data_IF_929232963442
#
_entry.id   IF_929232963442
#
_cell.length_a   1.000
_cell.length_b   1.000
_cell.length_c   1.000
_cell.angle_alpha   90.00
_cell.angle_beta   90.00
_cell.angle_gamma   90.00
#
_symmetry.space_group_name_H-M   'P 1'
#
loop_
_entity.id
_entity.type
_entity.pdbx_description
1 polymer ?
#
# COMPACT_ATOMS: atom_id res chain seq x y z
N UNK A 1 -62.43 82.16 19.57
CA UNK A 1 -61.27 81.85 20.54
C UNK A 1 -60.85 80.48 19.76
N UNK A 2 -60.23 80.38 19.53
CA UNK A 2 -59.94 78.98 18.83
C UNK A 2 -59.06 77.86 19.80
N UNK A 3 -58.93 76.73 19.48
CA UNK A 3 -57.77 75.84 20.13
C UNK A 3 -57.08 75.00 19.26
N UNK A 4 -55.96 75.13 18.74
CA UNK A 4 -55.41 74.44 17.22
C UNK A 4 -54.60 73.65 18.33
N UNK A 5 -54.74 72.07 18.14
CA UNK A 5 -53.84 70.48 18.60
C UNK A 5 -52.75 70.83 17.42
N UNK A 6 -51.89 71.32 17.87
CA UNK A 6 -50.54 70.76 17.17
C UNK A 6 -49.92 69.42 17.22
N UNK A 7 -50.30 68.92 16.15
CA UNK A 7 -49.72 67.57 16.04
C UNK A 7 -48.13 67.16 15.48
N UNK A 8 -47.29 67.62 15.85
CA UNK A 8 -45.89 67.41 15.64
C UNK A 8 -45.56 66.32 14.95
N UNK A 9 -45.85 66.30 13.88
CA UNK A 9 -44.88 65.33 13.22
C UNK A 9 -43.63 65.12 12.78
N UNK A 10 -42.92 64.43 13.50
CA UNK A 10 -41.51 63.51 13.35
C UNK A 10 -41.48 63.13 12.17
N UNK A 11 -41.06 64.16 11.10
CA UNK A 11 -40.10 63.62 9.75
C UNK A 11 -39.00 62.54 10.06
N UNK A 12 -39.08 61.42 9.95
CA UNK A 12 -37.99 60.25 9.86
C UNK A 12 -37.79 60.42 8.32
N UNK A 13 -36.87 61.74 8.32
CA UNK A 13 -36.03 62.01 7.13
C UNK A 13 -35.44 60.64 6.44
N UNK A 14 -36.10 60.05 5.68
CA UNK A 14 -35.70 59.24 4.68
C UNK A 14 -34.23 59.20 4.38
N UNK A 15 -33.42 58.29 4.12
CA UNK A 15 -32.06 57.91 4.18
C UNK A 15 -31.41 59.04 2.37
N UNK A 16 -31.10 59.40 2.14
CA UNK A 16 -31.04 59.96 0.66
C UNK A 16 -30.16 59.27 0.17
N UNK A 17 -30.94 58.67 -1.15
CA UNK A 17 -30.37 57.47 -1.73
C UNK A 17 -29.17 57.75 -2.89
N UNK A 18 -28.51 58.75 -3.41
CA UNK A 18 -27.03 59.09 -3.47
C UNK A 18 -25.90 58.76 -2.53
N UNK A 19 -25.96 58.98 -1.43
CA UNK A 19 -25.55 58.51 0.00
C UNK A 19 -25.50 56.60 -0.24
N UNK A 20 -26.41 56.66 -0.03
CA UNK A 20 -26.71 54.60 0.07
C UNK A 20 -25.73 54.25 -0.88
N UNK A 21 -26.07 54.90 -2.39
CA UNK A 21 -25.48 54.16 -3.65
C UNK A 21 -23.33 54.67 -3.12
N UNK A 22 -23.19 55.70 -2.82
CA UNK A 22 -21.77 56.12 -2.80
C UNK A 22 -21.88 54.83 -1.58
N UNK A 23 -22.06 54.53 -0.53
CA UNK A 23 -21.70 53.70 0.60
C UNK A 23 -21.62 52.22 -0.02
N UNK A 24 -22.48 51.98 -1.14
CA UNK A 24 -22.01 50.75 -1.61
C UNK A 24 -21.25 50.49 -2.59
N UNK A 25 -20.42 51.58 -2.60
CA UNK A 25 -19.24 51.94 -3.86
C UNK A 25 -18.24 51.66 -2.99
N UNK A 26 -18.01 52.34 -1.66
CA UNK A 26 -16.50 52.15 -1.30
C UNK A 26 -16.66 50.57 -0.58
N UNK A 27 -18.03 49.93 -0.11
CA UNK A 27 -17.88 48.58 0.74
C UNK A 27 -17.70 47.82 -0.59
N UNK A 28 -17.66 47.75 -1.65
CA UNK A 28 -17.19 47.16 -2.88
C UNK A 28 -15.63 47.31 -2.85
N UNK A 29 -15.26 48.54 -3.35
CA UNK A 29 -13.58 49.02 -2.85
C UNK A 29 -12.96 48.04 -2.10
N UNK A 30 -13.52 47.96 -1.02
CA UNK A 30 -12.40 47.68 0.10
C UNK A 30 -12.57 45.95 -0.20
N UNK A 31 -13.98 45.47 -0.36
CA UNK A 31 -14.20 44.04 -0.84
C UNK A 31 -13.01 43.48 -1.99
N UNK A 32 -13.20 43.96 -2.67
CA UNK A 32 -12.47 43.66 -4.30
C UNK A 32 -10.52 44.07 -3.75
N UNK A 33 -10.54 45.24 -3.20
CA UNK A 33 -9.51 45.41 -2.74
C UNK A 33 -8.55 44.27 -1.81
N UNK A 34 -9.18 43.69 -0.75
CA UNK A 34 -8.85 42.65 -0.42
C UNK A 34 -9.01 41.26 -1.22
N UNK A 35 -9.62 40.73 -1.59
CA UNK A 35 -9.76 39.77 -2.80
C UNK A 35 -8.35 40.11 -3.85
N UNK A 36 -8.26 41.34 -4.16
CA UNK A 36 -7.09 41.54 -5.21
C UNK A 36 -5.16 41.05 -4.34
N UNK A 37 -5.88 41.48 -3.26
CA UNK A 37 -4.33 41.43 -2.03
C UNK A 37 -3.78 39.86 -1.63
N UNK A 38 -5.11 39.17 -1.62
CA UNK A 38 -5.05 37.59 -0.86
C UNK A 38 -4.30 36.93 -2.62
N UNK A 39 -4.64 37.56 -4.22
CA UNK A 39 -3.60 37.03 -4.71
C UNK A 39 -2.17 37.53 -4.85
N UNK A 40 -2.25 39.30 -4.83
CA UNK A 40 -1.22 39.37 -5.13
C UNK A 40 -0.16 39.85 -3.99
N UNK A 41 -0.39 39.27 -2.98
CA UNK A 41 0.65 38.60 -1.59
C UNK A 41 1.39 37.79 -2.31
N UNK A 42 0.82 36.56 -3.10
CA UNK A 42 1.57 35.49 -3.60
C UNK A 42 3.08 35.82 -4.60
N UNK A 43 2.32 37.06 -5.20
CA UNK A 43 3.69 37.58 -6.14
C UNK A 43 4.61 38.29 -5.51
N UNK A 44 4.30 38.63 -4.25
CA UNK A 44 5.26 39.55 -3.35
C UNK A 44 4.60 41.15 -3.74
N UNK A 45 3.37 41.45 -3.80
CA UNK A 45 3.08 42.68 -3.86
C UNK A 45 1.67 43.07 -3.87
N UNK A 46 0.98 44.24 -3.40
CA UNK A 46 -0.54 44.69 -2.93
C UNK A 46 -0.75 45.54 -3.69
N UNK A 47 -1.90 46.11 -3.71
CA UNK A 47 -2.46 47.55 -4.08
C UNK A 47 -2.89 48.16 -2.59
N UNK A 48 -3.25 49.54 -2.59
CA UNK A 48 -3.61 50.57 -1.65
C UNK A 48 -4.72 50.77 -1.71
N UNK A 49 -5.25 51.68 -2.95
CA UNK A 49 -6.14 52.28 -3.71
C UNK A 49 -6.19 51.38 -5.08
N UNK A 50 -7.80 50.66 -4.95
CA UNK A 50 -7.88 50.20 -6.54
C UNK A 50 -8.12 50.67 -7.67
N UNK A 51 -8.18 52.08 -7.67
CA UNK A 51 -8.40 53.19 -8.44
C UNK A 51 -7.38 53.46 -9.27
N UNK A 52 -6.17 54.12 -8.17
CA UNK A 52 -4.70 54.54 -8.83
C UNK A 52 -3.84 53.30 -9.41
N UNK A 53 -4.11 51.98 -8.27
CA UNK A 53 -2.69 51.13 -8.71
C UNK A 53 -3.27 50.31 -9.74
N UNK A 54 -4.42 50.12 -10.47
CA UNK A 54 -4.77 49.66 -11.68
C UNK A 54 -4.19 49.91 -12.75
N UNK A 55 -4.04 51.64 -12.66
CA UNK A 55 -4.67 52.64 -13.77
C UNK A 55 -2.69 52.18 -14.99
N UNK A 56 -1.91 51.85 -14.15
CA UNK A 56 -0.72 51.11 -14.97
C UNK A 56 -0.88 50.02 -15.67
N UNK A 57 -2.11 49.12 -15.34
CA UNK A 57 -1.79 47.73 -15.90
C UNK A 57 -0.84 46.60 -15.75
N UNK A 58 0.44 47.38 -14.83
CA UNK A 58 0.89 46.19 -14.36
C UNK A 58 1.24 45.16 -13.23
N UNK A 59 -0.12 45.87 -12.40
CA UNK A 59 -0.46 45.33 -11.13
C UNK A 59 -1.82 44.50 -11.92
N UNK A 60 -2.81 44.68 -12.58
CA UNK A 60 -3.44 44.33 -13.05
C UNK A 60 -2.64 43.02 -13.83
N UNK A 61 -2.21 43.14 -14.82
CA UNK A 61 -1.67 41.47 -15.76
C UNK A 61 -1.14 41.16 -14.42
N UNK A 62 -0.32 41.19 -13.74
CA UNK A 62 0.46 40.20 -12.45
C UNK A 62 -0.94 39.40 -11.48
N UNK A 63 -1.96 40.15 -11.64
CA UNK A 63 -3.35 39.71 -10.73
C UNK A 63 -3.66 38.39 -12.01
N UNK A 64 -3.99 38.64 -13.11
CA UNK A 64 -4.42 37.75 -14.17
C UNK A 64 -3.40 36.50 -14.19
N UNK A 65 -1.83 36.66 -14.19
CA UNK A 65 -1.33 35.45 -14.64
C UNK A 65 -1.32 34.40 -13.16
N UNK A 66 -1.33 35.45 -11.35
CA UNK A 66 -1.50 35.11 -10.60
C UNK A 66 -3.03 33.83 -10.81
N UNK A 67 -4.09 34.24 -11.18
CA UNK A 67 -5.59 33.63 -10.90
C UNK A 67 -5.60 32.56 -11.77
N UNK A 68 -5.05 32.80 -13.07
CA UNK A 68 -5.20 31.73 -13.94
C UNK A 68 -4.01 30.37 -14.06
N UNK A 69 -3.03 30.84 -13.64
CA UNK A 69 -1.37 30.43 -14.13
C UNK A 69 -0.90 30.40 -15.08
N UNK A 70 -1.51 31.15 -16.32
CA UNK A 70 -0.90 31.32 -17.66
C UNK A 70 0.12 32.57 -17.32
N UNK A 71 1.34 32.79 -17.95
CA UNK A 71 2.05 33.96 -18.37
C UNK A 71 1.41 34.83 -19.61
N UNK A 72 0.96 36.36 -19.45
CA UNK A 72 0.64 37.04 -20.30
C UNK A 72 1.44 37.90 -21.32
N UNK A 73 1.25 38.29 -22.34
CA UNK A 73 2.45 39.13 -23.10
C UNK A 73 2.85 40.16 -21.86
N UNK A 74 4.13 40.39 -22.57
CA UNK A 74 5.20 40.75 -21.99
C UNK A 74 4.91 42.51 -21.97
N UNK A 75 4.24 42.81 -20.47
CA UNK A 75 4.17 44.57 -20.45
C UNK A 75 5.18 45.29 -20.93
N UNK A 76 4.70 46.68 -21.67
CA UNK A 76 5.25 47.71 -21.88
C UNK A 76 5.99 48.75 -21.06
N UNK A 77 7.46 48.96 -21.08
CA UNK A 77 8.10 49.43 -20.42
C UNK A 77 8.17 50.89 -20.30
N UNK A 78 7.45 51.81 -19.89
CA UNK A 78 7.33 53.16 -19.92
C UNK A 78 6.34 53.76 -19.28
N UNK A 79 6.62 54.89 -18.74
CA UNK A 79 5.69 55.45 -17.37
C UNK A 79 4.53 56.52 -18.79
N UNK A 80 4.52 56.95 -19.53
CA UNK A 80 3.50 57.71 -20.76
C UNK A 80 2.05 56.59 -20.60
N UNK A 81 0.76 57.55 -20.70
CA UNK A 81 -0.30 56.96 -20.85
C UNK A 81 -0.67 55.73 -21.89
N UNK A 82 0.26 56.29 -23.40
CA UNK A 82 0.42 55.16 -24.46
C UNK A 82 0.51 54.09 -23.84
N UNK A 83 1.87 53.92 -22.74
CA UNK A 83 2.44 52.61 -22.09
C UNK A 83 1.11 51.80 -21.55
N UNK A 84 0.56 52.86 -20.40
CA UNK A 84 -0.78 51.95 -19.42
C UNK A 84 -1.47 51.26 -20.46
N UNK A 85 -2.08 52.63 -21.09
CA UNK A 85 -3.18 52.18 -22.06
C UNK A 85 -2.90 50.58 -22.39
N UNK A 86 -1.72 50.38 -23.50
CA UNK A 86 -0.97 49.17 -24.11
C UNK A 86 -1.22 48.28 -23.39
N UNK A 87 -0.88 48.18 -21.69
CA UNK A 87 -1.17 47.16 -20.98
C UNK A 87 -2.06 47.19 -20.61
N UNK A 88 -3.11 47.74 -19.99
CA UNK A 88 -4.49 47.40 -19.74
C UNK A 88 -5.09 47.03 -20.51
N UNK A 89 -4.76 47.00 -22.07
CA UNK A 89 -5.39 46.46 -23.39
C UNK A 89 -5.37 45.23 -23.31
N UNK A 90 -3.72 44.35 -23.16
CA UNK A 90 -3.02 43.41 -22.81
C UNK A 90 -3.44 42.52 -21.79
N UNK A 91 -4.35 43.33 -21.06
CA UNK A 91 -5.05 42.41 -19.65
C UNK A 91 -6.40 42.16 -20.06
N UNK A 92 -7.69 43.48 -20.92
CA UNK A 92 -8.43 43.16 -21.27
C UNK A 92 -8.44 41.92 -22.41
N UNK A 93 -7.54 41.99 -23.58
CA UNK A 93 -7.67 40.88 -24.23
C UNK A 93 -7.45 39.32 -23.76
N UNK A 94 -6.73 39.33 -22.72
CA UNK A 94 -6.74 38.35 -22.22
C UNK A 94 -7.59 37.73 -21.63
N UNK A 95 -8.59 38.73 -20.56
CA UNK A 95 -9.66 38.79 -19.75
C UNK A 95 -10.74 38.52 -21.12
N UNK A 96 -11.00 38.88 -22.37
CA UNK A 96 -12.13 38.65 -23.06
C UNK A 96 -11.49 36.83 -23.55
N UNK A 97 -10.43 36.60 -24.04
CA UNK A 97 -10.03 35.32 -24.63
C UNK A 97 -10.37 34.02 -23.57
N UNK A 98 -10.64 34.52 -22.08
CA UNK A 98 -11.14 33.47 -21.36
C UNK A 98 -12.60 33.48 -21.07
N UNK A 99 -13.61 34.24 -22.50
CA UNK A 99 -15.14 33.69 -22.70
C UNK A 99 -15.32 35.71 -21.76
N UNK A 100 -15.03 36.32 -21.31
CA UNK A 100 -15.48 37.45 -20.58
C UNK A 100 -16.38 38.33 -21.41
N UNK A 101 -17.58 38.72 -21.35
CA UNK A 101 -17.60 40.16 -22.31
C UNK A 101 -17.23 41.09 -21.99
N UNK A 102 -16.51 42.16 -22.07
CA UNK A 102 -16.41 43.70 -21.49
C UNK A 102 -17.09 44.41 -21.58
N UNK A 103 -19.02 44.29 -21.55
CA UNK A 103 -19.62 45.58 -21.16
C UNK A 103 -19.90 46.59 -20.43
N UNK A 104 -18.90 47.95 -20.62
CA UNK A 104 -18.65 48.55 -21.67
C UNK A 104 -17.17 49.32 -21.37
N UNK A 105 -16.38 48.20 -21.37
CA UNK A 105 -15.00 48.43 -20.47
C UNK A 105 -14.42 48.71 -20.90
N UNK A 106 -13.51 49.81 -21.49
CA UNK A 106 -12.09 50.30 -22.36
C UNK A 106 -11.02 50.66 -21.57
N UNK A 107 -10.11 50.60 -22.18
CA UNK A 107 -8.84 50.74 -21.07
C UNK A 107 -8.40 52.03 -20.73
N UNK A 108 -8.75 52.88 -21.72
CA UNK A 108 -8.61 54.82 -21.42
C UNK A 108 -9.57 54.91 -19.86
N UNK A 109 -10.40 53.94 -19.47
CA UNK A 109 -11.62 54.36 -18.24
C UNK A 109 -10.27 53.99 -17.25
N UNK A 110 -9.88 53.13 -17.31
CA UNK A 110 -9.04 52.41 -16.60
C UNK A 110 -8.02 53.06 -16.12
N UNK A 111 -7.25 53.36 -17.12
CA UNK A 111 -5.82 53.86 -17.01
C UNK A 111 -6.20 55.86 -16.60
N UNK A 112 -7.59 56.65 -16.70
CA UNK A 112 -7.94 57.95 -16.53
C UNK A 112 -8.37 57.53 -15.01
N UNK A 113 -8.86 56.83 -14.67
CA UNK A 113 -9.10 56.13 -12.68
C UNK A 113 -10.46 55.92 -12.44
N UNK A 114 -11.79 56.02 -13.73
CA UNK A 114 -13.06 55.35 -13.41
C UNK A 114 -13.07 54.43 -12.57
N UNK A 115 -13.94 54.94 -11.35
CA UNK A 115 -13.35 53.69 -10.42
C UNK A 115 -14.94 52.83 -10.08
N UNK A 116 -16.08 52.89 -11.18
CA UNK A 116 -17.19 52.64 -11.42
C UNK A 116 -16.48 51.04 -13.11
N UNK A 117 -16.00 51.84 -13.63
CA UNK A 117 -15.25 51.02 -14.53
C UNK A 117 -14.35 49.87 -14.00
N UNK A 118 -13.57 50.28 -13.31
CA UNK A 118 -12.30 49.23 -12.60
C UNK A 118 -12.95 48.53 -11.69
N UNK A 119 -14.28 48.86 -11.03
CA UNK A 119 -14.69 48.03 -9.66
C UNK A 119 -15.94 47.25 -11.10
N UNK A 120 -15.97 47.41 -11.99
CA UNK A 120 -16.96 46.63 -12.78
C UNK A 120 -15.98 45.55 -13.69
N UNK A 121 -14.90 46.00 -13.67
CA UNK A 121 -13.73 44.77 -14.70
C UNK A 121 -13.47 43.85 -13.41
N UNK A 122 -13.27 44.33 -12.23
CA UNK A 122 -12.73 43.76 -11.66
C UNK A 122 -14.01 42.47 -10.58
N UNK A 123 -14.75 42.78 -10.90
CA UNK A 123 -15.82 42.18 -10.56
C UNK A 123 -16.39 41.28 -11.97
N UNK A 124 -15.97 41.26 -12.78
CA UNK A 124 -15.98 40.56 -14.38
C UNK A 124 -14.65 39.66 -14.39
N UNK A 125 -13.67 39.75 -13.31
CA UNK A 125 -13.00 38.60 -13.31
C UNK A 125 -12.96 37.84 -11.99
N UNK A 126 -13.27 38.54 -10.93
CA UNK A 126 -14.02 37.63 -9.82
C UNK A 126 -15.10 36.46 -10.08
N UNK A 127 -15.77 36.86 -10.82
CA UNK A 127 -17.15 36.53 -11.52
C UNK A 127 -16.49 35.11 -12.15
N UNK A 128 -15.69 35.64 -13.18
CA UNK A 128 -15.03 34.39 -14.27
C UNK A 128 -14.19 33.46 -13.63
N UNK A 129 -13.52 33.95 -12.72
CA UNK A 129 -12.28 33.35 -11.88
C UNK A 129 -12.27 32.68 -10.98
N UNK A 130 -13.10 33.31 -10.06
CA UNK A 130 -13.72 32.93 -8.58
C UNK A 130 -14.87 32.42 -8.86
N UNK A 131 -15.82 32.61 -9.18
CA UNK A 131 -17.39 32.13 -9.57
C UNK A 131 -17.91 30.80 -10.51
N UNK A 132 -16.93 31.89 -11.55
CA UNK A 132 -18.22 30.70 -12.84
C UNK A 132 -17.71 29.24 -13.03
N UNK A 133 -16.62 28.82 -12.68
CA UNK A 133 -15.98 26.90 -12.77
C UNK A 133 -17.14 26.97 -11.21
N UNK A 134 -17.84 27.28 -10.04
CA UNK A 134 -18.23 26.68 -9.35
C UNK A 134 -19.69 26.15 -10.19
N UNK A 135 -19.68 25.00 -10.62
CA UNK A 135 -21.03 24.19 -10.95
C UNK A 135 -21.22 23.41 -9.86
N UNK A 136 -22.43 22.88 -9.17
CA UNK A 136 -23.23 22.44 -8.71
C UNK A 136 -23.97 21.57 -9.50
N UNK A 137 -24.45 20.36 -9.80
CA UNK A 137 -25.67 19.58 -10.52
C UNK A 137 -26.12 20.87 -11.86
N UNK A 138 -25.50 21.24 -12.71
CA UNK A 138 -25.32 22.28 -13.95
C UNK A 138 -26.19 23.04 -14.01
N UNK A 139 -26.51 24.00 -12.53
CA UNK A 139 -27.09 25.33 -11.91
C UNK A 139 -26.00 25.98 -12.53
N UNK A 140 -26.40 27.35 -12.79
CA UNK A 140 -25.01 28.39 -13.19
C UNK A 140 -25.09 29.17 -12.11
N UNK A 141 -23.41 29.60 -12.14
CA UNK A 141 -22.54 29.66 -10.80
C UNK A 141 -22.87 29.99 -10.24
N UNK A 142 -23.69 31.14 -9.56
CA UNK A 142 -24.62 31.71 -8.94
C UNK A 142 -25.09 30.92 -8.09
N UNK A 143 -26.15 30.42 -8.90
CA UNK A 143 -27.01 29.43 -8.09
C UNK A 143 -26.49 28.16 -7.32
N UNK A 144 -25.40 27.59 -8.38
CA UNK A 144 -24.52 26.58 -7.54
C UNK A 144 -23.87 27.06 -6.43
N UNK A 145 -22.84 28.24 -6.22
CA UNK A 145 -22.73 28.89 -5.34
C UNK A 145 -23.78 28.50 -3.57
N UNK A 146 -24.86 29.54 -4.61
CA UNK A 146 -26.41 29.10 -3.60
C UNK A 146 -26.56 28.33 -3.07
N UNK A 147 -26.76 26.92 -3.86
CA UNK A 147 -27.16 25.87 -3.78
C UNK A 147 -26.17 25.17 -2.65
N UNK A 148 -24.87 25.29 -2.69
CA UNK A 148 -23.12 24.85 -1.88
C UNK A 148 -23.72 25.36 -0.40
N UNK A 149 -24.36 26.51 -0.75
CA UNK A 149 -24.51 27.21 0.79
C UNK A 149 -25.68 26.68 1.40
N UNK A 150 -26.60 26.13 0.84
CA UNK A 150 -27.88 26.15 1.33
C UNK A 150 -27.52 24.57 1.68
N UNK A 151 -26.81 23.82 1.36
CA UNK A 151 -26.58 22.39 1.54
C UNK A 151 -25.70 22.14 2.78
N UNK A 152 -24.82 22.77 3.00
CA UNK A 152 -23.90 22.94 4.04
C UNK A 152 -25.04 23.76 4.98
N UNK A 153 -25.81 24.35 5.16
CA UNK A 153 -25.91 25.13 6.19
C UNK A 153 -27.74 24.35 6.42
N UNK A 154 -28.11 23.61 5.86
CA UNK A 154 -29.41 22.65 5.87
C UNK A 154 -29.56 22.38 7.03
N UNK A 155 -28.70 22.20 7.85
CA UNK A 155 -28.81 21.07 9.27
C UNK A 155 -29.26 22.08 10.51
N UNK A 156 -28.72 23.72 10.27
CA UNK A 156 -28.45 24.45 11.19
C UNK A 156 -30.07 25.39 11.00
N UNK A 157 -31.10 25.19 12.05
CA UNK A 157 -32.51 25.31 11.83
C UNK A 157 -32.23 27.16 11.98
N UNK A 158 -31.45 27.83 12.52
CA UNK A 158 -31.19 29.15 12.58
C UNK A 158 -31.23 30.32 11.15
N UNK A 159 -30.28 28.73 10.66
CA UNK A 159 -29.90 29.79 8.85
C UNK A 159 -30.87 28.88 7.67
N UNK A 160 -31.06 30.14 6.94
CA UNK A 160 -31.84 30.18 6.22
C UNK A 160 -31.14 30.97 4.68
N UNK A 161 -30.23 29.93 3.86
CA UNK A 161 -29.62 30.99 2.80
C UNK A 161 -30.24 30.77 1.67
N UNK A 162 -30.87 32.38 1.28
CA UNK A 162 -32.01 32.58 0.12
C UNK A 162 -31.40 33.58 -1.27
N UNK A 163 -30.12 34.49 -0.46
CA UNK A 163 -29.50 35.16 -1.18
C UNK A 163 -28.21 35.60 -0.72
N UNK A 164 -27.74 36.67 -1.71
CA UNK A 164 -26.10 37.07 -1.02
C UNK A 164 -26.30 38.16 -0.90
N UNK A 165 -27.03 38.58 0.03
CA UNK A 165 -27.28 40.13 0.66
C UNK A 165 -27.85 39.73 2.01
N UNK A 166 -29.08 39.94 2.34
CA UNK A 166 -29.90 39.82 3.48
C UNK A 166 -29.52 38.89 4.38
N UNK A 167 -29.39 37.42 3.92
CA UNK A 167 -29.25 36.65 4.23
C UNK A 167 -27.61 36.48 4.87
N UNK A 168 -27.32 36.92 4.78
CA UNK A 168 -25.83 36.75 5.91
C UNK A 168 -25.62 37.69 6.79
N UNK A 169 -26.66 38.60 6.60
CA UNK A 169 -26.44 40.00 7.73
C UNK A 169 -26.27 39.84 8.98
N UNK A 170 -26.79 38.33 9.80
CA UNK A 170 -27.09 38.30 11.04
C UNK A 170 -25.70 37.03 10.95
N UNK A 171 -25.13 37.01 10.10
CA UNK A 171 -23.46 36.54 10.49
C UNK A 171 -23.35 34.61 10.89
N UNK A 172 -24.97 34.55 11.19
CA UNK A 172 -24.82 32.77 11.40
C UNK A 172 -24.59 32.08 10.16
N UNK A 173 -24.46 32.55 8.82
CA UNK A 173 -24.75 32.00 7.43
C UNK A 173 -22.92 31.77 7.54
N UNK A 174 -22.07 32.95 7.91
CA UNK A 174 -20.52 32.46 7.89
C UNK A 174 -20.54 30.95 8.97
N UNK A 175 -20.57 31.69 10.32
CA UNK A 175 -20.28 30.75 11.25
C UNK A 175 -20.66 29.43 10.76
N UNK A 176 -22.22 28.96 10.49
CA UNK A 176 -22.15 27.89 10.05
C UNK A 176 -21.75 26.93 8.62
N UNK A 177 -21.41 27.60 7.87
CA UNK A 177 -20.25 27.33 6.95
C UNK A 177 -19.05 27.00 7.44
N UNK A 178 -18.51 27.82 8.40
CA UNK A 178 -17.25 27.12 8.70
C UNK A 178 -17.33 25.77 10.03
N UNK A 179 -18.24 25.93 10.74
CA UNK A 179 -18.57 24.83 11.64
C UNK A 179 -18.79 23.54 10.90
N UNK A 180 -19.41 23.33 9.59
CA UNK A 180 -19.61 22.64 9.15
C UNK A 180 -18.95 21.65 8.50
N UNK A 181 -18.02 22.36 8.11
CA UNK A 181 -16.51 21.84 7.64
C UNK A 181 -15.49 21.51 8.84
N UNK A 182 -15.45 22.71 9.61
CA UNK A 182 -14.18 22.62 10.90
C UNK A 182 -15.19 22.90 12.06
N UNK A 183 -15.78 22.19 12.83
CA UNK A 183 -16.44 21.92 14.30
C UNK A 183 -15.87 22.33 14.94
N UNK A 184 -14.42 22.16 14.99
CA UNK A 184 -13.67 22.72 16.14
C UNK A 184 -13.28 24.01 16.33
N UNK A 185 -13.45 24.78 15.51
CA UNK A 185 -12.89 26.38 14.91
C UNK A 185 -13.94 27.37 15.47
N UNK A 186 -15.19 26.84 15.85
CA UNK A 186 -16.79 27.60 16.05
C UNK A 186 -17.48 27.03 17.33
N UNK A 187 -17.49 27.74 18.50
CA UNK A 187 -18.41 27.22 19.38
C UNK A 187 -19.95 27.94 19.11
N UNK A 188 -20.42 27.27 17.94
CA UNK A 188 -22.16 27.40 17.41
C UNK A 188 -22.80 27.44 18.00
N UNK A 189 -23.03 26.59 19.57
CA UNK A 189 -23.72 26.53 20.35
C UNK A 189 -23.79 28.13 21.55
N UNK A 190 -22.83 29.15 21.09
CA UNK A 190 -23.10 30.56 21.97
C UNK A 190 -23.51 31.47 21.16
N UNK A 191 -23.51 31.24 19.79
CA UNK A 191 -23.70 32.21 18.70
C UNK A 191 -25.44 32.81 18.97
N UNK A 192 -25.97 34.09 18.73
CA UNK A 192 -27.14 33.87 18.43
C UNK A 192 -27.41 35.07 17.35
N UNK A 193 -28.72 35.32 16.90
CA UNK A 193 -29.44 36.09 15.86
C UNK A 193 -29.23 37.70 16.02
N UNK A 194 -29.69 38.05 16.99
CA UNK A 194 -29.40 39.50 18.04
C UNK A 194 -28.37 39.75 18.14
N UNK A 195 -27.15 39.06 17.69
CA UNK A 195 -25.89 39.79 18.20
C UNK A 195 -24.89 39.40 16.43
N UNK A 196 -25.67 40.11 15.64
CA UNK A 196 -25.29 40.19 14.37
C UNK A 196 -23.54 40.31 14.17
N UNK A 197 -22.89 41.67 14.91
CA UNK A 197 -21.51 42.49 15.08
C UNK A 197 -20.52 41.39 15.67
N UNK A 198 -20.74 40.47 16.51
CA UNK A 198 -20.13 39.30 17.23
C UNK A 198 -19.81 38.36 16.56
N UNK A 199 -21.02 37.59 15.76
CA UNK A 199 -20.88 36.37 14.68
C UNK A 199 -20.56 36.78 13.76
N UNK A 200 -20.58 37.63 13.18
CA UNK A 200 -19.29 38.22 11.49
C UNK A 200 -17.82 38.05 12.15
N UNK A 201 -17.43 38.81 13.45
CA UNK A 201 -16.10 39.21 13.71
C UNK A 201 -15.46 37.93 14.16
N UNK A 202 -16.74 37.23 14.62
CA UNK A 202 -16.04 35.45 14.74
C UNK A 202 -15.69 34.96 13.71
N UNK A 203 -16.45 35.14 13.07
CA UNK A 203 -16.21 34.18 11.35
C UNK A 203 -14.93 34.77 11.12
N UNK A 204 -14.80 35.94 10.85
CA UNK A 204 -14.05 37.03 9.90
C UNK A 204 -12.99 36.73 10.71
N UNK A 205 -12.56 36.94 12.20
CA UNK A 205 -11.17 36.33 12.62
C UNK A 205 -10.46 34.93 12.46
N UNK A 206 -12.37 33.96 12.50
CA UNK A 206 -11.49 32.47 12.12
C UNK A 206 -11.12 31.69 10.98
N UNK A 207 -11.69 32.88 9.82
CA UNK A 207 -11.33 32.27 8.57
C UNK A 207 -10.06 33.23 8.09
N UNK A 208 -9.49 34.07 8.66
CA UNK A 208 -8.29 34.86 8.36
C UNK A 208 -7.15 34.30 9.08
N UNK A 209 -7.52 33.86 10.75
CA UNK A 209 -6.54 32.76 11.75
C UNK A 209 -6.38 31.65 10.86
N UNK A 210 -7.13 30.60 10.48
CA UNK A 210 -7.24 29.36 10.60
C UNK A 210 -7.23 28.65 9.23
N UNK A 211 -7.92 29.47 8.08
CA UNK A 211 -8.51 29.01 6.77
C UNK A 211 -7.38 29.86 6.12
N UNK A 212 -6.61 31.22 6.34
CA UNK A 212 -5.66 31.81 5.12
C UNK A 212 -7.17 32.69 4.14
N UNK A 213 -8.24 33.21 5.06
CA UNK A 213 -9.19 33.87 3.80
C UNK A 213 -9.10 35.11 4.60
N UNK A 214 -8.71 36.01 4.04
CA UNK A 214 -8.40 37.42 4.63
C UNK A 214 -9.39 38.31 4.73
N UNK A 215 -9.62 38.76 5.64
CA UNK A 215 -10.87 40.03 6.11
C UNK A 215 -11.55 40.87 4.99
N UNK A 216 -12.19 40.21 4.39
CA UNK A 216 -12.66 41.48 3.07
C UNK A 216 -13.75 41.97 2.93
N UNK A 217 -14.74 42.11 4.31
CA UNK A 217 -15.54 42.56 4.56
C UNK A 217 -15.33 43.16 6.07
N UNK A 218 -16.16 44.65 6.00
CA UNK A 218 -16.27 44.82 7.84
C UNK A 218 -17.68 44.59 8.45
N UNK A 219 -17.56 43.87 9.59
CA UNK A 219 -19.03 43.50 9.91
C UNK A 219 -19.72 44.58 10.36
N UNK A 220 -19.28 46.05 10.69
CA UNK A 220 -19.73 47.07 10.99
C UNK A 220 -20.71 48.13 9.92
N UNK A 221 -19.85 47.85 8.38
CA UNK A 221 -20.98 48.35 7.37
C UNK A 221 -21.87 46.75 6.88
N UNK A 222 -21.76 45.90 7.03
CA UNK A 222 -22.67 44.88 7.08
C UNK A 222 -24.03 45.22 7.81
N UNK A 223 -23.70 45.55 8.80
CA UNK A 223 -24.62 45.58 10.57
C UNK A 223 -25.32 46.98 9.69
N UNK A 224 -24.56 47.90 9.44
CA UNK A 224 -25.09 49.17 9.38
C UNK A 224 -26.20 49.40 8.25
N UNK A 225 -25.74 48.84 7.18
CA UNK A 225 -26.12 48.64 5.70
C UNK A 225 -27.27 48.11 5.49
N UNK A 226 -28.48 48.59 5.22
CA UNK A 226 -30.08 48.18 5.14
C UNK A 226 -29.91 47.17 4.36
N UNK A 227 -29.38 46.72 3.04
CA UNK A 227 -28.93 45.56 2.40
C UNK A 227 -27.40 45.66 1.88
N UNK A 228 -26.99 44.41 2.42
CA UNK A 228 -25.12 44.81 1.82
C UNK A 228 -25.10 44.43 0.68
N UNK A 229 -24.39 44.57 -0.12
CA UNK A 229 -23.53 44.40 -1.61
C UNK A 229 -23.55 43.30 -1.98
N UNK A 230 -24.14 42.46 -3.15
CA UNK A 230 -24.28 41.13 -3.32
C UNK A 230 -23.21 41.04 -4.04
N UNK A 231 -21.89 41.50 -4.32
CA UNK A 231 -20.96 40.99 -5.19
C UNK A 231 -20.11 40.70 -3.97
N UNK A 232 -20.22 41.40 -3.13
CA UNK A 232 -19.13 41.95 -2.20
C UNK A 232 -19.14 40.35 -1.50
N UNK A 233 -20.64 40.05 -1.13
CA UNK A 233 -20.46 38.78 -0.56
C UNK A 233 -20.59 37.90 -1.14
N UNK A 234 -20.91 37.91 -2.04
CA UNK A 234 -20.55 36.84 -3.11
C UNK A 234 -19.22 36.15 -3.01
N UNK A 235 -18.36 37.36 -3.79
CA UNK A 235 -17.34 37.80 -3.46
C UNK A 235 -16.55 36.85 -2.93
N UNK A 236 -16.71 36.99 -1.51
CA UNK A 236 -16.17 36.34 0.08
C UNK A 236 -16.70 35.32 0.54
N UNK A 237 -17.80 34.97 0.02
CA UNK A 237 -18.45 33.56 0.14
C UNK A 237 -18.09 32.42 -1.24
N UNK A 238 -17.23 32.97 -1.69
CA UNK A 238 -16.71 31.96 -2.73
C UNK A 238 -15.28 31.72 -2.66
N UNK A 239 -14.17 32.47 -1.24
CA UNK A 239 -12.92 32.26 -1.20
C UNK A 239 -13.39 31.15 0.00
N UNK A 240 -14.59 31.11 0.99
CA UNK A 240 -14.65 29.96 1.59
C UNK A 240 -15.28 28.88 0.56
N UNK A 241 -15.96 28.61 -0.28
CA UNK A 241 -16.14 28.08 -1.27
C UNK A 241 -14.81 26.70 -1.82
N UNK A 242 -13.86 27.94 -1.92
CA UNK A 242 -12.20 27.53 -2.34
C UNK A 242 -11.45 26.84 -1.18
N UNK A 243 -11.40 27.38 -0.14
CA UNK A 243 -10.58 26.60 1.01
C UNK A 243 -11.02 25.77 0.98
N UNK A 244 -12.47 25.15 1.16
CA UNK A 244 -13.07 24.35 1.84
C UNK A 244 -12.99 23.29 0.85
N UNK A 245 -13.53 23.30 -0.68
CA UNK A 245 -13.34 22.30 -1.77
C UNK A 245 -11.84 21.63 -2.18
N UNK A 246 -10.90 23.06 -1.83
CA UNK A 246 -9.49 22.62 -1.91
C UNK A 246 -9.04 21.92 -0.95
N UNK A 247 -9.49 21.56 0.19
CA UNK A 247 -9.31 21.02 1.34
C UNK A 247 -10.01 19.42 1.54
N UNK A 248 -11.00 19.39 0.62
CA UNK A 248 -11.62 17.93 0.29
C UNK A 248 -11.39 17.55 -0.55
N UNK A 249 -10.88 18.24 -1.99
CA UNK A 249 -10.16 17.49 -3.03
C UNK A 249 -8.72 16.84 -2.16
N UNK A 250 -7.92 17.17 -1.38
CA UNK A 250 -6.66 17.45 -1.15
C UNK A 250 -7.02 15.75 -0.10
N UNK A 251 -7.72 15.75 0.60
CA UNK A 251 -8.40 15.21 1.67
C UNK A 251 -8.54 13.46 0.91
N UNK A 252 -9.52 13.70 -0.59
CA UNK A 252 -9.94 12.48 -1.38
C UNK A 252 -8.63 12.22 -2.20
N UNK A 253 -7.67 12.99 -2.27
CA UNK A 253 -6.43 12.35 -2.99
C UNK A 253 -6.00 11.15 -1.96
N UNK A 254 -5.45 11.80 -0.42
CA UNK A 254 -4.71 11.26 0.17
C UNK A 254 -5.36 10.30 0.38
N UNK A 255 -6.49 10.48 1.02
CA UNK A 255 -7.52 9.00 1.12
C UNK A 255 -7.07 7.64 0.02
N UNK A 256 -7.28 8.41 -1.50
CA UNK A 256 -6.59 7.24 -2.56
C UNK A 256 -5.32 6.63 -2.39
N UNK A 257 -4.25 7.74 -2.46
CA UNK A 257 -3.18 7.01 -1.53
C UNK A 257 -3.18 6.13 -0.99
N UNK A 258 -3.47 6.58 0.24
CA UNK A 258 -3.07 5.50 1.10
C UNK A 258 -4.00 4.22 1.41
N UNK A 259 -5.05 4.16 0.51
CA UNK A 259 -5.53 2.75 -0.04
C UNK A 259 -4.52 2.19 -1.30
N UNK A 260 -4.25 2.40 -2.19
CA UNK A 260 -2.79 2.29 -2.93
C UNK A 260 -1.69 2.04 -2.55
N UNK A 261 -1.61 2.75 -1.04
CA UNK A 261 0.03 1.96 -0.17
C UNK A 261 -0.85 0.82 0.59
N UNK A 262 -1.48 0.99 0.99
CA UNK A 262 -2.17 -0.53 1.35
C UNK A 262 -2.24 -1.47 0.95
N UNK A 263 -2.66 -1.59 -0.32
CA UNK A 263 -2.76 -2.81 -1.14
C UNK A 263 -1.35 -2.99 -1.51
N UNK A 264 0.06 -1.89 -2.07
CA UNK A 264 1.28 -2.55 -1.99
C UNK A 264 1.92 -2.81 -1.13
N UNK A 265 1.17 -2.37 0.10
CA UNK A 265 2.16 -3.47 1.61
C UNK A 265 1.76 -4.56 1.45
N UNK A 266 0.86 -4.75 1.12
CA UNK A 266 0.14 -6.32 1.10
C UNK A 266 1.12 -7.36 0.04
N UNK A 267 1.22 -6.82 -1.00
CA UNK A 267 1.39 -7.52 -2.14
C UNK A 267 2.94 -7.16 -1.92
N UNK A 268 3.88 -6.23 -0.86
CA UNK A 268 5.50 -6.62 -0.66
C UNK A 268 5.46 -7.77 0.37
N UNK A 269 4.30 -7.90 1.63
CA UNK A 269 4.40 -9.09 2.26
C UNK A 269 4.49 -10.08 1.55
N UNK A 270 3.40 -10.51 0.63
CA UNK A 270 3.68 -11.32 -0.19
C UNK A 270 4.70 -11.91 -0.83
N UNK A 271 5.37 -10.80 -1.00
CA UNK A 271 6.64 -10.84 -1.87
C UNK A 271 7.38 -11.54 -0.88
N UNK A 272 7.51 -11.40 0.60
CA UNK A 272 8.56 -11.65 1.70
C UNK A 272 8.12 -12.94 1.98
N UNK A 273 7.08 -13.14 1.89
CA UNK A 273 6.21 -14.50 2.37
C UNK A 273 6.59 -15.79 1.32
N UNK A 274 6.76 -15.61 0.17
CA UNK A 274 7.29 -16.10 -1.07
C UNK A 274 8.57 -16.54 -0.81
N UNK A 275 9.20 -15.32 -0.94
CA UNK A 275 10.71 -15.45 -0.97
C UNK A 275 11.30 -16.64 0.58
N UNK A 276 10.73 -16.24 1.70
CA UNK A 276 10.97 -16.79 2.56
C UNK A 276 10.71 -18.41 2.69
N UNK A 277 9.58 -18.76 2.52
CA UNK A 277 8.61 -20.00 2.20
C UNK A 277 9.66 -20.85 1.36
N UNK A 278 9.99 -20.11 0.05
CA UNK A 278 10.93 -20.62 -1.14
C UNK A 278 12.13 -21.06 -0.47
N UNK A 279 13.00 -20.40 0.35
CA UNK A 279 14.02 -20.30 0.70
C UNK A 279 14.22 -21.26 1.78
N UNK A 280 13.40 -21.38 2.90
CA UNK A 280 13.43 -22.59 3.49
C UNK A 280 12.89 -23.64 3.29
N UNK A 281 12.31 -24.07 2.48
CA UNK A 281 11.71 -25.68 1.85
C UNK A 281 13.23 -25.81 0.54
N UNK A 282 13.85 -24.56 0.18
CA UNK A 282 14.56 -25.43 -0.76
C UNK A 282 16.07 -25.39 -0.09
N UNK A 283 16.23 -24.94 1.19
CA UNK A 283 17.29 -25.44 2.03
C UNK A 283 16.40 -27.33 2.90
N UNK A 284 15.55 -27.05 3.27
CA UNK A 284 14.70 -28.58 3.60
C UNK A 284 15.29 -29.61 2.83
N UNK A 285 14.93 -29.39 1.70
CA UNK A 285 15.01 -30.17 0.07
C UNK A 285 16.91 -30.10 -0.16
N UNK A 286 17.38 -29.60 0.36
CA UNK A 286 19.36 -29.50 -0.22
C UNK A 286 20.11 -30.51 1.64
N UNK A 287 19.36 -30.12 2.50
CA UNK A 287 19.56 -30.96 3.73
C UNK A 287 19.56 -32.24 3.81
N UNK A 288 17.80 -32.75 3.16
CA UNK A 288 17.20 -33.74 3.19
C UNK A 288 17.71 -35.15 2.24
N UNK A 289 17.90 -34.28 1.08
CA UNK A 289 18.61 -35.22 -0.09
C UNK A 289 19.50 -36.30 0.36
N UNK A 290 21.20 -35.78 1.03
CA UNK A 290 22.00 -36.48 1.52
C UNK A 290 21.73 -37.53 2.59
N UNK A 291 21.31 -37.26 3.07
CA UNK A 291 20.38 -38.53 4.30
C UNK A 291 19.76 -39.09 3.45
N UNK A 292 19.26 -39.52 2.83
CA UNK A 292 18.12 -40.09 1.51
C UNK A 292 19.37 -40.68 0.93
N UNK A 293 20.59 -40.23 0.64
CA UNK A 293 21.48 -40.57 -0.79
C UNK A 293 22.33 -41.59 0.14
N UNK A 294 22.32 -41.77 1.57
CA UNK A 294 23.42 -42.12 2.36
C UNK A 294 23.13 -44.15 2.55
N UNK A 295 23.39 -44.13 1.55
CA UNK A 295 23.18 -45.76 1.59
C UNK A 295 24.00 -46.71 2.15
N UNK A 296 24.42 -46.33 3.42
CA UNK A 296 25.38 -47.06 4.07
C UNK A 296 24.83 -48.65 4.95
N UNK A 297 25.08 -49.86 4.97
CA UNK A 297 24.85 -50.67 5.34
C UNK A 297 25.18 -51.09 6.15
N UNK A 298 24.24 -51.40 7.36
CA UNK A 298 24.27 -51.46 8.74
C UNK A 298 24.52 -53.42 8.90
N UNK A 299 25.27 -53.67 9.96
CA UNK A 299 25.74 -55.22 10.47
C UNK A 299 24.81 -55.65 10.76
N UNK A 300 23.33 -55.51 11.59
CA UNK A 300 22.76 -55.89 12.41
C UNK A 300 21.39 -55.38 12.02
N UNK A 301 20.57 -56.91 11.89
CA UNK A 301 18.99 -56.48 11.87
C UNK A 301 18.08 -55.24 12.69
N UNK A 302 18.78 -55.58 13.82
CA UNK A 302 17.93 -54.29 14.74
C UNK A 302 18.46 -53.05 14.35
N UNK A 303 19.61 -52.56 13.34
CA UNK A 303 19.97 -50.91 13.43
C UNK A 303 18.90 -50.87 12.07
N UNK A 304 19.02 -52.02 11.36
CA UNK A 304 18.30 -52.00 9.97
C UNK A 304 17.05 -51.71 10.33
N UNK A 305 16.50 -52.11 11.25
CA UNK A 305 15.16 -51.94 11.41
C UNK A 305 14.91 -50.32 12.59
N UNK A 306 15.68 -50.08 13.45
CA UNK A 306 15.78 -48.31 13.00
C UNK A 306 16.03 -47.14 11.93
N UNK A 307 16.40 -47.81 11.28
CA UNK A 307 16.61 -47.12 10.23
C UNK A 307 14.96 -47.07 9.42
N UNK A 308 14.43 -47.87 9.59
CA UNK A 308 13.47 -48.11 8.55
C UNK A 308 12.16 -47.14 9.33
N UNK A 309 12.06 -47.29 10.88
CA UNK A 309 11.23 -46.48 11.54
C UNK A 309 11.96 -44.89 11.89
N UNK A 310 13.15 -44.52 11.10
CA UNK A 310 13.15 -43.32 11.16
C UNK A 310 12.89 -42.67 9.89
N UNK A 311 12.63 -43.44 8.57
CA UNK A 311 11.91 -43.21 7.41
C UNK A 311 10.68 -43.13 7.27
N UNK A 312 9.95 -44.18 8.67
CA UNK A 312 8.34 -43.63 8.76
C UNK A 312 8.32 -43.01 9.76
N UNK A 313 8.92 -42.06 10.48
CA UNK A 313 8.63 -41.06 11.30
C UNK A 313 9.08 -39.69 10.22
N UNK A 314 10.20 -39.48 9.61
CA UNK A 314 10.07 -38.74 7.70
C UNK A 314 9.28 -38.70 7.44
N UNK A 315 8.38 -39.32 7.05
CA UNK A 315 6.64 -39.71 5.91
C UNK A 315 5.95 -39.70 6.83
N UNK A 316 5.39 -39.37 8.20
CA UNK A 316 4.41 -39.56 9.05
C UNK A 316 4.64 -37.73 9.31
N UNK A 317 5.68 -37.41 9.85
CA UNK A 317 5.65 -36.16 10.88
C UNK A 317 6.75 -35.11 10.12
N UNK A 318 7.54 -35.50 9.60
CA UNK A 318 8.25 -34.34 8.90
C UNK A 318 7.85 -33.90 7.17
N UNK A 319 7.95 -34.41 6.67
CA UNK A 319 7.10 -34.19 5.24
C UNK A 319 5.41 -33.80 5.03
N UNK A 320 4.88 -34.51 6.09
CA UNK A 320 3.37 -33.85 5.23
C UNK A 320 3.26 -32.55 5.60
N UNK A 321 4.41 -31.38 6.49
CA UNK A 321 4.27 -30.11 6.63
C UNK A 321 4.46 -29.10 5.70
N UNK A 322 5.69 -30.09 4.65
CA UNK A 322 6.78 -29.48 3.55
C UNK A 322 6.29 -29.66 2.32
N UNK A 323 5.04 -30.34 2.26
CA UNK A 323 4.27 -30.95 1.23
C UNK A 323 2.93 -29.89 1.41
N UNK A 324 2.58 -29.05 2.77
CA UNK A 324 1.69 -28.28 2.57
C UNK A 324 2.36 -26.88 2.71
N UNK A 325 3.99 -26.32 3.08
CA UNK A 325 4.19 -25.42 2.22
C UNK A 325 4.54 -25.37 1.36
N UNK A 326 4.78 -26.48 0.39
CA UNK A 326 5.15 -26.17 -1.28
C UNK A 326 3.85 -25.63 -2.53
N UNK A 327 2.39 -26.18 -1.48
CA UNK A 327 1.36 -26.00 -1.73
C UNK A 327 0.68 -24.86 -1.83
N UNK A 328 1.19 -24.17 -0.42
CA UNK A 328 1.14 -22.78 0.08
C UNK A 328 1.70 -21.75 -0.57
N UNK A 329 3.06 -22.23 -1.08
CA UNK A 329 3.87 -21.24 -1.93
C UNK A 329 3.43 -20.73 -3.33
N UNK A 330 2.68 -21.90 -3.76
CA UNK A 330 2.06 -21.99 -5.25
C UNK A 330 0.95 -21.07 -5.10
N UNK A 331 0.11 -21.16 -4.19
CA UNK A 331 -0.76 -20.59 -3.88
C UNK A 331 -0.45 -19.14 -3.48
N UNK A 332 0.14 -18.83 -2.73
CA UNK A 332 1.14 -16.97 -2.79
C UNK A 332 1.32 -16.48 -4.34
N UNK A 333 2.02 -17.34 -4.69
CA UNK A 333 2.63 -17.05 -6.21
C UNK A 333 1.68 -16.76 -6.90
N UNK A 334 0.47 -17.46 -6.87
CA UNK A 334 -0.60 -17.30 -7.91
C UNK A 334 -1.77 -16.26 -7.32
N UNK A 335 -1.78 -15.78 -6.43
CA UNK A 335 -2.53 -15.43 -5.84
C UNK A 335 -2.03 -13.59 -5.90
N UNK A 336 -0.58 -13.71 -5.57
CA UNK A 336 0.20 -12.32 -6.09
C UNK A 336 0.56 -11.62 -7.34
N UNK A 337 0.33 -12.85 -8.47
CA UNK A 337 0.48 -12.60 -10.16
C UNK A 337 -0.94 -12.57 -10.18
N UNK A 338 -2.31 -12.92 -9.84
CA UNK A 338 -3.40 -12.48 -10.27
C UNK A 338 -3.79 -10.80 -9.84
N UNK A 339 -3.31 -10.38 -8.32
CA UNK A 339 -3.34 -9.29 -7.99
C UNK A 339 -2.69 -8.25 -8.58
N UNK A 340 -1.64 -8.27 -8.79
CA UNK A 340 -0.48 -7.42 -9.68
C UNK A 340 -0.83 -7.14 -11.40
N UNK A 341 -1.69 -8.31 -11.70
CA UNK A 341 -2.58 -8.62 -13.24
C UNK A 341 -3.24 -7.40 -12.96
N UNK A 342 -4.61 -7.24 -12.06
CA UNK A 342 -5.97 -7.46 -11.94
C UNK A 342 -5.70 -5.60 -11.76
N UNK A 343 -4.11 -5.41 -11.08
CA UNK A 343 -3.88 -3.84 -10.47
C UNK A 343 -3.03 -3.19 -11.74
N UNK A 344 -3.04 -4.04 -13.27
CA UNK A 344 -2.22 -3.53 -14.38
C UNK A 344 -0.44 -3.02 -13.70
N UNK A 345 0.03 -3.58 -12.84
CA UNK A 345 1.07 -3.94 -12.01
C UNK A 345 2.47 -4.90 -12.43
N UNK A 346 3.78 -4.75 -13.09
CA UNK A 346 4.42 -5.37 -13.30
C UNK A 346 4.24 -6.91 -12.74
N UNK A 347 4.50 -7.98 -13.42
CA UNK A 347 4.95 -9.61 -12.82
C UNK A 347 5.89 -9.42 -12.07
N UNK A 348 5.19 -10.23 -11.08
CA UNK A 348 6.21 -10.85 -9.63
C UNK A 348 7.40 -11.42 -10.47
N UNK A 349 8.84 -11.87 -10.17
CA UNK A 349 9.70 -12.65 -10.75
C UNK A 349 10.41 -12.70 -9.14
N UNK A 350 10.75 -13.91 -8.56
CA UNK A 350 11.07 -14.38 -7.53
C UNK A 350 13.04 -14.07 -8.13
N UNK A 351 13.54 -14.27 -6.70
CA UNK A 351 15.30 -14.62 -6.93
C UNK A 351 15.65 -15.48 -7.88
N UNK A 352 16.45 -15.56 -9.03
CA UNK A 352 17.20 -16.79 -9.24
C UNK A 352 17.85 -17.78 -8.50
N UNK A 353 17.12 -19.18 -9.08
CA UNK A 353 16.80 -20.55 -8.57
C UNK A 353 15.72 -20.41 -7.35
N UNK A 354 14.81 -19.47 -7.12
CA UNK A 354 13.93 -19.54 -6.72
C UNK A 354 12.32 -19.63 -7.00
N UNK A 355 12.23 -19.59 -8.81
CA UNK A 355 11.08 -20.15 -9.26
C UNK A 355 10.26 -21.35 -8.91
N UNK A 356 8.12 -21.37 -8.98
CA UNK A 356 7.80 -22.07 -8.99
C UNK A 356 8.55 -23.35 -9.77
N UNK A 357 9.24 -23.08 -11.00
CA UNK A 357 9.90 -24.08 -11.42
C UNK A 357 10.88 -25.02 -10.83
N UNK A 358 11.94 -24.25 -10.25
CA UNK A 358 12.86 -24.68 -9.33
C UNK A 358 12.76 -25.31 -8.33
N UNK A 359 11.96 -24.73 -7.72
CA UNK A 359 11.45 -25.75 -6.72
C UNK A 359 10.55 -26.96 -6.98
N UNK A 360 9.62 -26.86 -7.99
CA UNK A 360 9.09 -28.17 -8.81
C UNK A 360 10.36 -29.18 -8.71
N UNK A 361 11.05 -28.76 -9.69
CA UNK A 361 12.37 -29.46 -9.83
C UNK A 361 13.54 -30.16 -9.03
N UNK A 362 13.36 -29.36 -7.72
CA UNK A 362 14.49 -29.63 -6.40
C UNK A 362 12.93 -30.92 -5.79
N UNK A 363 11.65 -30.62 -5.90
CA UNK A 363 10.98 -31.23 -4.99
C UNK A 363 10.79 -32.94 -5.86
N UNK A 364 11.46 -33.03 -6.78
CA UNK A 364 11.34 -34.27 -7.67
C UNK A 364 12.44 -34.90 -8.19
N UNK A 365 13.85 -34.13 -7.48
CA UNK A 365 14.85 -35.12 -7.11
C UNK A 365 14.95 -35.23 -5.56
N UNK A 366 14.01 -35.16 -4.53
CA UNK A 366 13.76 -35.57 -3.23
C UNK A 366 13.44 -36.44 -3.77
N UNK A 367 11.75 -36.63 -4.04
CA UNK A 367 10.74 -37.89 -4.56
C UNK A 367 11.61 -38.93 -5.23
N UNK A 368 12.93 -38.66 -5.92
CA UNK A 368 13.70 -39.76 -6.55
C UNK A 368 15.03 -40.39 -5.66
N UNK A 369 14.85 -39.62 -4.57
CA UNK A 369 15.55 -39.85 -3.83
C UNK A 369 15.43 -40.84 -2.57
N UNK A 370 13.98 -40.42 -2.42
CA UNK A 370 13.28 -41.15 -1.72
C UNK A 370 13.10 -42.68 -2.01
N UNK A 371 12.48 -42.55 -3.33
CA UNK A 371 12.14 -44.28 -3.91
C UNK A 371 13.05 -44.55 -3.91
N UNK A 372 14.45 -44.02 -4.44
CA UNK A 372 15.91 -45.30 -4.14
C UNK A 372 16.07 -45.73 -2.84
N UNK A 373 16.31 -44.52 -1.82
CA UNK A 373 16.52 -45.22 -0.55
C UNK A 373 15.24 -46.06 -0.18
N UNK A 374 13.92 -45.93 0.10
CA UNK A 374 12.88 -47.41 -0.19
C UNK A 374 13.44 -48.21 -0.44
N UNK A 375 13.45 -48.31 -2.05
CA UNK A 375 14.11 -49.41 -2.62
C UNK A 375 15.69 -50.59 -2.17
N UNK A 376 16.21 -49.51 -1.64
CA UNK A 376 17.39 -50.08 -1.22
C UNK A 376 17.01 -50.71 0.27
N UNK A 377 16.81 -50.22 1.25
CA UNK A 377 16.19 -50.44 2.83
C UNK A 377 15.50 -51.81 2.50
N UNK A 378 14.57 -51.43 1.39
CA UNK A 378 13.80 -53.24 2.03
C UNK A 378 14.30 -54.36 1.06
N UNK A 379 15.25 -54.05 0.12
CA UNK A 379 16.55 -55.00 -0.53
C UNK A 379 17.79 -55.22 0.52
N UNK A 380 18.17 -54.68 1.42
CA UNK A 380 18.74 -54.40 2.33
C UNK A 380 18.29 -55.40 3.71
N UNK A 381 17.19 -55.41 4.26
CA UNK A 381 16.69 -56.05 5.34
C UNK A 381 16.11 -57.46 4.63
N UNK A 382 16.02 -57.41 3.15
CA UNK A 382 15.24 -59.17 2.86
C UNK A 382 16.73 -59.43 2.23
N UNK A 383 18.17 -58.67 2.70
CA UNK A 383 19.20 -59.23 2.51
C UNK A 383 19.91 -59.89 4.08
N UNK A 384 19.70 -58.93 5.02
CA UNK A 384 20.19 -59.52 6.21
C UNK A 384 19.59 -60.49 6.70
N UNK A 385 17.94 -60.47 6.72
CA UNK A 385 16.95 -61.60 7.38
C UNK A 385 17.24 -63.01 6.26
N UNK A 386 18.17 -62.93 4.95
CA UNK A 386 18.06 -64.44 4.54
C UNK A 386 19.70 -65.03 4.83
N UNK A 387 20.40 -64.19 5.47
CA UNK A 387 21.64 -64.18 5.65
C UNK A 387 21.16 -64.94 7.08
N UNK A 388 20.58 -64.21 8.18
CA UNK A 388 20.45 -64.73 9.34
C UNK A 388 19.76 -65.96 9.42
N UNK A 389 18.67 -66.17 8.60
CA UNK A 389 18.58 -67.68 8.30
C UNK A 389 19.25 -68.98 7.98
N UNK A 390 20.45 -68.22 6.70
CA UNK A 390 21.19 -69.30 6.26
C UNK A 390 22.05 -69.63 7.71
N UNK A 391 22.63 -68.52 8.31
CA UNK A 391 23.44 -68.35 9.79
C UNK A 391 22.94 -69.13 10.54
N UNK A 392 22.01 -69.54 10.82
CA UNK A 392 20.92 -70.51 12.04
C UNK A 392 20.56 -71.85 11.52
N UNK A 393 20.64 -71.62 10.34
CA UNK A 393 20.50 -72.71 9.61
C UNK A 393 22.01 -73.65 9.55
N UNK A 394 22.65 -72.81 9.45
CA UNK A 394 24.25 -73.33 9.77
C UNK A 394 25.16 -73.70 10.76
N UNK A 395 24.44 -73.01 11.89
CA UNK A 395 24.43 -73.75 13.26
C UNK A 395 23.77 -74.78 13.94
N UNK A 396 22.43 -75.15 13.39
CA UNK A 396 21.98 -76.09 13.88
C UNK A 396 22.55 -77.43 12.92
N UNK A 397 22.88 -77.73 11.66
CA UNK A 397 23.64 -78.05 11.50
C UNK A 397 24.57 -78.86 11.76
N UNK A 398 25.66 -77.64 12.57
CA UNK A 398 26.81 -77.56 12.99
C UNK A 398 26.76 -78.69 14.41
N UNK A 399 25.82 -77.74 14.60
CA UNK A 399 26.00 -78.34 16.60
C UNK A 399 24.99 -80.00 16.33
N UNK A 400 24.18 -80.14 15.47
CA UNK A 400 23.70 -81.95 15.23
C UNK A 400 25.57 -82.80 15.27
N UNK A 401 26.16 -81.90 14.25
CA UNK A 401 27.08 -83.00 13.49
C UNK A 401 28.76 -83.16 14.71
N UNK A 402 28.50 -81.70 15.47
CA UNK A 402 29.60 -82.22 16.78
C UNK A 402 29.15 -82.66 17.61
N UNK A 403 27.65 -82.74 18.17
CA UNK A 403 27.12 -83.84 18.89
C UNK A 403 27.32 -85.44 18.35
N UNK A 404 27.26 -85.74 17.17
CA UNK A 404 27.77 -87.18 16.44
C UNK A 404 29.02 -87.21 16.69
N UNK A 405 29.65 -86.29 16.34
CA UNK A 405 31.21 -86.70 16.45
C UNK A 405 31.37 -86.51 17.79
N UNK A 406 31.05 -86.11 18.51
CA UNK A 406 31.44 -86.22 20.14
C UNK A 406 30.68 -87.49 20.63
N UNK A 407 29.62 -88.12 20.51
CA UNK A 407 28.92 -89.53 20.23
C UNK A 407 29.58 -90.37 19.78
N UNK A 408 30.73 -89.99 18.66
CA UNK A 408 31.22 -91.53 17.92
C UNK A 408 32.97 -91.10 18.34
N UNK A 409 33.36 -90.24 18.75
CA UNK A 409 34.49 -89.94 20.03
C UNK A 409 34.55 -91.19 21.22
N UNK A 410 34.14 -91.96 21.31
CA UNK A 410 34.06 -93.25 22.16
C UNK A 410 34.14 -94.37 21.36
N UNK A 411 35.11 -95.50 21.47
CA UNK A 411 35.92 -95.39 21.14
C UNK A 411 36.70 -95.83 19.77
N UNK A 412 37.28 -95.16 18.83
CA UNK A 412 37.61 -96.27 17.26
C UNK A 412 37.90 -97.54 17.46
N UNK A 413 37.57 -98.23 17.87
CA UNK A 413 38.14 -100.19 17.65
C UNK A 413 36.82 -100.77 17.07
N UNK A 414 35.56 -100.23 16.48
CA UNK A 414 34.99 -100.82 16.00
C UNK A 414 34.20 -100.69 14.24
N UNK A 415 35.28 -100.49 13.00
CA UNK A 415 34.79 -100.29 11.81
C UNK A 415 35.91 -101.15 10.73
N UNK A 416 35.24 -102.14 9.48
CA UNK A 416 35.52 -103.11 8.93
C UNK A 416 36.03 -102.21 7.70
N UNK A 417 36.94 -102.81 7.09
CA UNK A 417 37.51 -102.07 5.53
C UNK A 417 36.66 -101.32 4.90
N UNK A 418 35.70 -101.63 5.01
CA UNK A 418 34.93 -100.87 3.61
C UNK A 418 34.39 -99.89 3.88
N UNK A 419 34.21 -99.18 5.40
CA UNK A 419 33.32 -97.83 5.58
C UNK A 419 34.57 -96.78 5.33
N UNK A 420 35.79 -96.81 5.48
CA UNK A 420 36.36 -95.79 5.40
C UNK A 420 36.63 -95.24 4.13
N UNK A 421 36.63 -95.83 2.87
CA UNK A 421 35.95 -95.31 1.73
C UNK A 421 34.98 -94.75 1.78
N UNK A 422 34.07 -94.87 2.32
CA UNK A 422 32.92 -94.36 2.52
C UNK A 422 33.27 -92.83 3.46
N UNK A 423 33.57 -92.85 4.24
CA UNK A 423 34.03 -92.15 5.29
C UNK A 423 34.94 -91.36 4.48
N UNK A 424 36.00 -91.42 3.50
CA UNK A 424 36.76 -90.74 2.73
C UNK A 424 36.21 -89.85 1.34
N UNK A 425 34.90 -90.08 0.95
CA UNK A 425 34.08 -89.45 0.28
C UNK A 425 33.65 -88.90 0.29
N UNK A 426 32.73 -89.29 1.59
CA UNK A 426 31.85 -88.10 2.85
C UNK A 426 33.03 -87.20 2.87
N UNK A 427 34.86 -87.29 3.18
CA UNK A 427 35.30 -86.35 3.50
C UNK A 427 35.63 -85.58 2.77
N UNK A 428 35.61 -85.93 1.45
CA UNK A 428 36.03 -85.17 0.05
C UNK A 428 34.74 -84.43 -0.51
N UNK A 429 33.71 -84.92 -0.49
CA UNK A 429 32.87 -83.83 -0.07
C UNK A 429 32.36 -82.97 0.52
N UNK A 430 32.84 -83.11 1.63
CA UNK A 430 32.82 -81.84 2.85
C UNK A 430 33.80 -80.83 2.62
N UNK A 431 35.47 -81.22 1.77
CA UNK A 431 36.18 -80.43 1.53
C UNK A 431 35.79 -79.23 0.16
N UNK A 432 35.27 -80.16 -0.26
CA UNK A 432 34.19 -79.86 -1.60
C UNK A 432 33.24 -78.51 -1.50
N UNK A 433 32.93 -78.36 -0.16
CA UNK A 433 31.71 -77.33 0.53
C UNK A 433 32.62 -76.67 1.15
N UNK A 434 33.90 -76.63 1.91
CA UNK A 434 34.19 -76.03 2.60
C UNK A 434 34.92 -74.90 1.31
N UNK A 435 35.49 -75.74 0.54
CA UNK A 435 36.15 -75.04 -0.42
C UNK A 435 35.19 -73.91 -1.19
N UNK A 436 34.24 -74.24 -1.86
CA UNK A 436 32.88 -73.47 -1.73
C UNK A 436 32.13 -72.33 -0.82
N UNK A 437 32.64 -72.67 0.27
CA UNK A 437 32.54 -71.35 1.32
C UNK A 437 33.03 -70.74 1.44
N UNK A 438 34.74 -71.45 1.45
CA UNK A 438 36.16 -70.41 1.06
C UNK A 438 35.97 -69.45 0.04
N UNK A 439 35.39 -70.01 -1.09
CA UNK A 439 35.66 -69.29 -2.43
C UNK A 439 34.33 -68.37 -2.64
N UNK A 440 33.28 -68.76 -1.74
CA UNK A 440 31.81 -67.71 -1.63
C UNK A 440 32.45 -66.18 -0.45
N UNK A 441 33.10 -66.82 0.49
CA UNK A 441 33.69 -65.77 1.59
C UNK A 441 34.58 -64.89 0.35
N UNK A 442 35.51 -65.19 0.02
CA UNK A 442 36.61 -64.76 -1.00
C UNK A 442 36.00 -63.77 -1.86
N UNK A 443 34.91 -64.34 -2.76
CA UNK A 443 33.98 -63.58 -3.53
C UNK A 443 33.05 -62.52 -3.22
N UNK A 444 33.02 -62.97 -1.76
CA UNK A 444 31.74 -61.41 -1.30
C UNK A 444 32.98 -61.15 -0.50
N UNK A 445 33.49 -60.91 0.00
CA UNK A 445 34.69 -59.59 0.53
C UNK A 445 36.04 -59.49 0.08
N UNK A 446 36.09 -58.63 -0.43
CA UNK A 446 37.20 -58.04 -1.34
C UNK A 446 38.37 -57.98 -0.29
N UNK A 447 39.47 -58.38 0.16
CA UNK A 447 40.17 -57.66 1.10
C UNK A 447 39.98 -58.58 2.80
N UNK A 448 40.20 -59.63 2.73
CA UNK A 448 40.29 -60.27 4.27
C UNK A 448 41.30 -60.81 3.62
N UNK A 449 42.91 -61.11 5.11
CA UNK A 449 43.70 -62.07 4.51
C UNK A 449 43.30 -63.94 5.44
N UNK A 450 43.26 -64.31 5.16
CA UNK A 450 42.89 -65.76 5.33
C UNK A 450 43.37 -66.01 7.01
N UNK A 451 44.28 -65.34 7.81
CA UNK A 451 44.36 -65.98 9.12
C UNK A 451 43.29 -64.95 9.78
N UNK A 452 42.96 -63.64 9.09
CA UNK A 452 41.37 -63.31 10.04
C UNK A 452 40.31 -64.22 9.77
N UNK A 453 40.09 -64.97 9.15
CA UNK A 453 38.56 -65.59 8.82
C UNK A 453 38.95 -67.15 9.47
N UNK A 454 40.56 -67.46 9.38
CA UNK A 454 40.44 -68.70 10.65
C UNK A 454 40.56 -68.04 11.84
N UNK A 455 40.95 -66.41 12.73
CA UNK A 455 40.62 -66.68 13.93
C UNK A 455 38.75 -66.05 14.37
N UNK A 456 38.20 -65.55 12.99
CA UNK A 456 36.75 -65.89 13.58
C UNK A 456 35.73 -66.97 13.47
N UNK A 457 36.73 -68.06 12.92
CA UNK A 457 35.89 -69.57 13.13
C UNK A 457 36.16 -70.06 14.39
N UNK A 458 36.83 -69.20 15.68
CA UNK A 458 36.84 -69.81 17.06
C UNK A 458 37.62 -71.24 17.28
N UNK A 459 38.21 -71.82 16.41
CA UNK A 459 39.21 -72.99 16.03
C UNK A 459 40.69 -72.46 16.58
N UNK A 460 41.11 -72.97 18.11
CA UNK A 460 42.01 -73.05 18.72
C UNK A 460 43.36 -73.52 18.55
N UNK A 461 44.20 -73.36 17.15
CA UNK A 461 45.27 -74.52 16.42
C UNK A 461 46.18 -74.35 17.51
N UNK A 462 45.95 -75.88 18.23
CA UNK A 462 46.77 -76.55 18.93
C UNK A 462 47.54 -77.70 18.16
N UNK A 463 49.07 -77.97 18.56
CA UNK A 463 49.68 -78.96 17.83
C UNK A 463 50.21 -79.04 16.78
N UNK A 464 51.60 -79.07 16.45
CA UNK A 464 52.13 -79.00 15.18
C UNK A 464 52.75 -80.35 14.47
N UNK A 465 52.21 -80.58 13.48
CA UNK A 465 52.80 -81.59 12.56
C UNK A 465 53.55 -81.09 11.26
N UNK A 466 54.89 -81.16 10.92
CA UNK A 466 55.37 -81.01 9.57
C UNK A 466 55.07 -81.88 8.74
N UNK A 467 54.56 -81.20 7.45
CA UNK A 467 54.63 -81.53 6.18
C UNK A 467 55.94 -81.97 5.57
N UNK A 468 55.87 -83.34 5.05
CA UNK A 468 57.12 -84.53 4.07
C UNK A 468 56.64 -85.17 3.05
#
# INVERSE_FOLDING_TARGET
MGNDGVGASFGLCAPNPDVAVGCQEGFREETFTAWCNSHLRKAGTQIENIEEDFRDGLKLMLLLEVISGERLAKPERGKMRVHKISNVNKALDFIASKGVKLVSIGAEEIVDGNVKMTLGMIWTIILRFAIQDISVEETSAKEGLLLWCQRKTAPYKNVNIQNFHISWKDGLGFCALIHRHRPELIDYGKLRKDDPLTNLNTAFDVAEKYLDIPKMLDAEDIVGTARPDEKAIMTYVSSFYHAFSGAQKAETAANRICKVLAVNQENEQLMEDYEKLASDLLEWIRRTIPWLENRAPENTMHAMQQKLEDFRDYRRLHKPPKVQEKCQLEINFNTLQTKLRLSNRPAFMPSEGRMVSDINNAWGCLEQAEKGYEEWLLNEIRRLERLDHLAEKFRQKASIHEAWTDGEASPASCFPPGVLALVLHQLNRQLRLLSLLLLVCFVSYQFLSLDKCISLLGVSASSSVKWG
#
